data_IF_890373532053
#
_entry.id   IF_890373532053
#
_cell.length_a   1.000
_cell.length_b   1.000
_cell.length_c   1.000
_cell.angle_alpha   90.00
_cell.angle_beta   90.00
_cell.angle_gamma   90.00
#
_symmetry.space_group_name_H-M   'P 1'
#
loop_
_entity.id
_entity.type
_entity.pdbx_description
1 polymer ?
#
# COMPACT_ATOMS: atom_id res chain seq x y z
N UNK A 1 13.95 -13.93 0.24
CA UNK A 1 13.49 -13.60 1.00
C UNK A 1 13.23 -12.70 1.71
N UNK A 2 11.92 -12.20 1.96
CA UNK A 2 11.70 -11.19 3.07
C UNK A 2 12.12 -10.86 4.15
N UNK A 3 12.87 -11.73 4.23
CA UNK A 3 13.69 -11.68 5.61
C UNK A 3 14.89 -10.54 5.92
N UNK A 4 15.48 -10.17 4.68
CA UNK A 4 16.60 -9.20 4.42
C UNK A 4 16.07 -7.82 4.25
N UNK A 5 14.94 -7.93 3.54
CA UNK A 5 14.40 -6.77 3.50
C UNK A 5 13.96 -5.80 4.82
N UNK A 6 13.20 -6.12 5.72
CA UNK A 6 12.78 -5.60 7.14
C UNK A 6 14.13 -5.29 7.93
N UNK A 7 15.27 -5.67 7.89
CA UNK A 7 16.53 -5.46 8.43
C UNK A 7 17.03 -3.95 7.68
N UNK A 8 16.78 -3.73 6.30
CA UNK A 8 16.96 -2.21 5.92
C UNK A 8 16.18 -1.22 6.39
N UNK A 9 14.94 -2.27 5.63
CA UNK A 9 13.70 -0.89 6.55
C UNK A 9 14.07 -0.04 8.04
N UNK A 10 14.34 -1.38 9.01
CA UNK A 10 14.56 -1.01 10.28
C UNK A 10 15.41 -0.02 10.42
N UNK A 11 16.54 0.18 9.95
CA UNK A 11 17.98 0.61 9.84
C UNK A 11 17.14 2.67 9.52
N UNK A 12 16.42 1.88 8.50
CA UNK A 12 15.70 3.52 7.77
C UNK A 12 14.82 4.22 8.52
N UNK A 13 14.20 3.20 9.16
CA UNK A 13 13.02 4.06 10.63
C UNK A 13 13.61 4.33 11.29
N UNK A 14 14.87 4.05 11.83
CA UNK A 14 15.85 4.58 13.30
C UNK A 14 16.28 5.88 12.78
N UNK A 15 17.18 5.72 11.43
CA UNK A 15 17.26 7.01 11.08
C UNK A 15 16.92 8.21 10.66
N UNK A 16 15.32 8.11 10.69
CA UNK A 16 13.96 9.08 10.82
C UNK A 16 14.15 9.45 11.88
N UNK A 17 13.81 8.63 13.02
CA UNK A 17 13.40 9.07 14.63
C UNK A 17 14.54 9.48 15.43
N UNK A 18 15.77 9.40 14.39
CA UNK A 18 16.79 10.01 15.15
C UNK A 18 17.20 11.26 14.37
N UNK A 19 16.06 11.69 13.60
CA UNK A 19 16.24 13.17 12.83
C UNK A 19 15.22 13.93 13.56
N UNK A 20 14.20 13.48 14.56
CA UNK A 20 13.23 14.00 14.95
C UNK A 20 12.02 13.87 14.17
N UNK A 21 11.58 12.98 13.56
CA UNK A 21 10.16 12.74 12.57
C UNK A 21 9.58 12.44 13.87
N UNK A 22 8.41 13.37 14.06
CA UNK A 22 7.21 12.93 14.73
C UNK A 22 5.78 11.78 14.20
N UNK A 23 6.02 11.59 12.67
CA UNK A 23 4.80 10.96 12.21
C UNK A 23 5.39 10.83 11.02
N UNK A 24 4.82 9.40 10.28
CA UNK A 24 5.65 8.97 9.20
C UNK A 24 3.95 9.14 8.26
N UNK A 25 3.71 9.05 7.28
CA UNK A 25 2.70 8.94 6.14
C UNK A 25 3.44 8.18 4.67
N UNK A 26 2.99 7.42 4.12
CA UNK A 26 3.77 6.16 3.87
C UNK A 26 2.61 6.19 2.42
N UNK A 27 2.95 6.20 1.25
CA UNK A 27 1.74 5.48 0.56
C UNK A 27 2.34 4.05 -0.23
N UNK A 28 1.85 2.81 0.07
CA UNK A 28 1.92 1.75 -0.06
C UNK A 28 3.53 1.27 0.25
N UNK A 29 3.30 1.15 1.51
CA UNK A 29 4.55 0.31 1.94
C UNK A 29 4.73 -0.64 1.11
N UNK A 30 6.01 -1.17 1.25
CA UNK A 30 6.34 -2.86 0.56
C UNK A 30 6.14 -3.69 1.62
N UNK A 31 5.74 -3.76 2.63
CA UNK A 31 4.73 -4.52 3.43
C UNK A 31 4.34 -3.73 4.91
N UNK A 32 3.12 -4.22 5.26
CA UNK A 32 2.98 -3.30 6.66
C UNK A 32 3.68 -3.97 8.01
N UNK A 33 4.56 -4.84 7.67
CA UNK A 33 5.27 -5.03 8.78
C UNK A 33 6.39 -3.88 9.21
N UNK A 34 6.60 -3.55 8.40
CA UNK A 34 7.35 -2.20 8.11
C UNK A 34 7.05 -1.33 9.24
N UNK A 35 5.94 -0.57 9.38
CA UNK A 35 5.30 0.12 10.18
C UNK A 35 5.80 -0.11 11.42
N UNK A 36 5.97 -1.39 12.13
CA UNK A 36 6.48 -1.93 13.59
C UNK A 36 8.06 -1.31 13.77
N UNK A 37 8.65 -1.31 12.89
CA UNK A 37 9.88 -0.75 12.71
C UNK A 37 10.59 0.42 13.23
N UNK A 38 9.06 1.26 13.39
CA UNK A 38 9.24 3.20 14.25
C UNK A 38 8.45 2.66 15.54
N UNK A 39 9.50 3.74 16.61
CA UNK A 39 8.96 3.38 17.94
C UNK A 39 7.66 3.49 18.20
N UNK A 40 7.01 3.19 19.50
CA UNK A 40 6.12 3.55 20.28
C UNK A 40 5.19 4.97 19.86
N UNK A 41 6.24 6.10 19.81
CA UNK A 41 5.94 7.81 19.71
C UNK A 41 6.22 8.25 18.13
N UNK A 42 6.36 7.42 17.44
CA UNK A 42 6.13 7.62 16.23
C UNK A 42 4.95 7.08 15.34
N UNK A 43 3.66 7.70 15.10
CA UNK A 43 2.64 6.61 14.48
C UNK A 43 3.02 6.54 13.18
N UNK A 44 2.74 5.43 12.36
CA UNK A 44 2.68 5.04 10.78
C UNK A 44 1.69 5.22 10.77
N UNK A 45 1.07 6.18 9.26
CA UNK A 45 0.28 5.77 8.35
C UNK A 45 0.27 4.92 7.23
N UNK A 46 -0.23 4.09 6.60
CA UNK A 46 0.31 3.34 5.61
C UNK A 46 -1.15 3.24 4.67
N UNK A 47 -0.70 4.37 3.60
CA UNK A 47 -1.85 4.85 2.74
C UNK A 47 -2.02 3.92 1.35
N UNK A 48 -2.91 3.68 0.92
CA UNK A 48 -2.75 2.66 -0.48
C UNK A 48 -3.44 3.70 -1.76
N UNK A 49 -2.05 3.82 -2.46
CA UNK A 49 -2.77 4.50 -3.77
C UNK A 49 -3.88 3.64 -4.57
N UNK A 50 -4.28 2.61 -3.87
CA UNK A 50 -5.23 1.87 -4.75
C UNK A 50 -6.54 2.10 -4.83
N UNK A 51 -6.73 2.96 -3.26
CA UNK A 51 -8.87 3.63 -2.99
C UNK A 51 -8.10 4.66 -4.27
N UNK A 52 -7.34 5.62 -4.49
CA UNK A 52 -7.39 6.74 -5.61
C UNK A 52 -7.06 6.34 -6.68
N UNK A 53 -6.81 4.90 -7.26
CA UNK A 53 -7.04 4.49 -8.47
C UNK A 53 -8.31 4.00 -8.80
N UNK A 54 -8.89 2.76 -7.50
CA UNK A 54 -10.32 2.89 -7.98
C UNK A 54 -11.37 3.85 -8.32
N UNK A 55 -11.22 5.20 -7.70
CA UNK A 55 -11.81 6.33 -7.99
C UNK A 55 -11.55 6.93 -9.75
N UNK A 56 -10.28 7.06 -9.91
CA UNK A 56 -10.04 7.25 -10.81
C UNK A 56 -10.53 6.72 -12.47
N UNK A 57 -10.43 5.22 -11.66
CA UNK A 57 -10.91 4.17 -13.05
C UNK A 57 -11.90 4.22 -13.71
N UNK A 58 -12.97 4.50 -12.03
CA UNK A 58 -14.40 3.90 -11.71
C UNK A 58 -15.17 5.39 -12.85
N UNK A 59 -14.54 6.44 -13.11
CA UNK A 59 -14.78 7.66 -13.94
C UNK A 59 -14.86 7.33 -15.51
N UNK A 60 -14.04 6.27 -15.64
CA UNK A 60 -13.40 6.23 -17.17
C UNK A 60 -14.63 5.29 -17.85
N UNK A 61 -14.81 4.99 -18.86
CA UNK A 61 -16.10 4.34 -19.77
C UNK A 61 -15.08 2.80 -19.62
N UNK A 62 -15.35 2.08 -19.03
CA UNK A 62 -14.53 0.54 -18.67
C UNK A 62 -15.22 -0.92 -19.91
N UNK A 63 -14.36 -1.25 -20.65
CA UNK A 63 -15.30 -2.43 -21.47
C UNK A 63 -14.59 -3.87 -20.91
N UNK A 64 -15.51 -4.76 -20.31
CA UNK A 64 -14.77 -5.73 -19.65
C UNK A 64 -13.37 -5.53 -18.81
N UNK A 65 -13.01 -4.90 -18.02
CA UNK A 65 -11.44 -4.29 -17.23
C UNK A 65 -11.49 -5.69 -17.24
N UNK A 66 -9.86 -6.17 -16.87
CA UNK A 66 -9.04 -6.82 -16.37
C UNK A 66 -8.21 -5.97 -15.51
N UNK A 67 -7.69 -6.59 -14.32
CA UNK A 67 -7.04 -6.23 -13.31
C UNK A 67 -5.89 -7.35 -12.87
N UNK A 68 -4.70 -7.05 -13.97
CA UNK A 68 -3.60 -7.61 -13.69
C UNK A 68 -2.16 -7.54 -12.72
N UNK A 69 -1.92 -8.58 -12.12
CA UNK A 69 -0.40 -8.58 -11.17
C UNK A 69 0.51 -8.77 -12.21
N UNK A 70 1.90 -8.03 -11.76
CA UNK A 70 2.47 -7.89 -12.78
C UNK A 70 3.39 -9.31 -12.00
N UNK A 71 3.35 -10.06 -11.25
CA UNK A 71 3.80 -11.26 -10.28
C UNK A 71 2.85 -11.81 -8.95
N UNK A 72 3.40 -12.73 -8.52
CA UNK A 72 2.64 -13.27 -7.34
C UNK A 72 1.88 -12.54 -6.30
N UNK A 73 2.97 -11.56 -6.03
CA UNK A 73 3.35 -10.82 -5.02
C UNK A 73 2.19 -9.58 -4.97
N UNK A 74 1.89 -9.29 -6.39
CA UNK A 74 0.70 -8.35 -6.38
C UNK A 74 -0.92 -8.37 -6.25
N UNK A 75 -1.26 -10.16 -6.31
CA UNK A 75 -2.31 -10.56 -6.15
C UNK A 75 -3.23 -9.72 -5.08
N UNK A 76 -2.40 -9.76 -4.17
CA UNK A 76 -3.14 -9.14 -2.77
C UNK A 76 -3.83 -7.81 -3.35
N UNK A 77 -3.19 -6.88 -3.93
CA UNK A 77 -3.58 -5.73 -4.09
C UNK A 77 -4.11 -5.70 -5.36
N UNK A 78 -4.66 -6.11 -6.44
CA UNK A 78 -5.28 -6.25 -6.98
C UNK A 78 -6.75 -6.89 -6.60
N UNK A 79 -6.34 -8.21 -5.57
CA UNK A 79 -7.88 -7.91 -5.28
C UNK A 79 -8.45 -6.65 -4.38
N UNK A 80 -7.64 -6.66 -3.48
CA UNK A 80 -8.30 -5.21 -3.10
C UNK A 80 -8.68 -4.11 -4.28
N UNK A 81 -7.90 -3.82 -5.06
CA UNK A 81 -8.89 -3.13 -6.40
C UNK A 81 -9.79 -3.29 -6.62
N UNK A 82 -9.97 -4.49 -7.45
CA UNK A 82 -11.08 -5.12 -7.59
C UNK A 82 -12.30 -5.06 -7.01
N UNK A 83 -12.11 -5.68 -5.60
CA UNK A 83 -12.97 -5.65 -4.49
C UNK A 83 -13.68 -4.04 -4.75
N UNK A 84 -12.84 -2.97 -4.40
CA UNK A 84 -13.34 -1.48 -4.22
C UNK A 84 -14.28 -1.22 -5.38
N UNK A 85 -13.54 -1.43 -6.57
CA UNK A 85 -14.56 -1.22 -8.08
C UNK A 85 -15.65 -1.67 -7.55
N UNK A 86 -15.83 -3.24 -7.19
CA UNK A 86 -17.05 -3.66 -6.70
C UNK A 86 -18.48 -3.11 -6.35
N UNK A 87 -17.41 -2.92 -4.88
CA UNK A 87 -18.26 -2.28 -3.69
C UNK A 87 -18.39 -0.76 -3.76
N UNK A 88 -17.86 -0.11 -4.16
CA UNK A 88 -17.74 1.21 -4.41
C UNK A 88 -18.71 1.94 -5.95
N UNK A 89 -18.29 1.34 -6.81
CA UNK A 89 -18.72 1.39 -7.80
C UNK A 89 -19.94 0.59 -9.17
N UNK A 90 -19.78 -0.64 -8.47
CA UNK A 90 -20.40 -1.87 -8.88
C UNK A 90 -19.77 -2.19 -10.28
N UNK A 91 -18.70 -1.98 -9.98
CA UNK A 91 -17.70 -2.57 -11.86
C UNK A 91 -17.38 -4.01 -11.23
N UNK A 92 -17.65 -4.94 -12.16
CA UNK A 92 -16.98 -6.31 -12.08
C UNK A 92 -15.92 -6.40 -13.31
N UNK A 93 -15.20 -6.52 -12.76
CA UNK A 93 -13.41 -6.94 -13.14
C UNK A 93 -12.66 -7.95 -12.86
#
# INVERSE_FOLDING_TARGET
>A
MAARVPISAADVARLLEAMGVDRVVAVDLHCGQIQGFFGPRVPVDNLQGGLVGVDYFAKMELHKPVIVSPDAGGVYRVKKFRDGLMAKYGVDA
#
